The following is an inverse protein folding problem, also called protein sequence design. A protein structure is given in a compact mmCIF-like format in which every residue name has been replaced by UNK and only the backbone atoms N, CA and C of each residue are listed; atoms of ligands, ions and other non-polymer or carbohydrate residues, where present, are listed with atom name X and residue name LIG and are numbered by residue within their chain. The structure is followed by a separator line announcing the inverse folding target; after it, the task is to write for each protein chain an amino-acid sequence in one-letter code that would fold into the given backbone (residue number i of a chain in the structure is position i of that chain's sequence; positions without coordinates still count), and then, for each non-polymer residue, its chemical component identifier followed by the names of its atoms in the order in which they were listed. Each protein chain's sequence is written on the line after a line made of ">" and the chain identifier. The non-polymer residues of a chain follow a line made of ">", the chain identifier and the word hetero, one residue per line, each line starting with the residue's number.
data_IF_682961797682
#
_entry.id   IF_682961797682
#
_cell.length_a   1.000
_cell.length_b   1.000
_cell.length_c   1.000
_cell.angle_alpha   90.00
_cell.angle_beta   90.00
_cell.angle_gamma   90.00
#
_symmetry.space_group_name_H-M   'P 1'
#
loop_
_entity.id
_entity.type
_entity.pdbx_description
1 polymer ?
#
# COMPACT_ATOMS: atom_id res chain seq x y z
N UNK A 1 -4.70 7.52 7.62
CA UNK A 1 -5.24 7.64 6.16
C UNK A 1 -6.81 7.19 6.28
N UNK A 2 -7.80 7.57 5.55
CA UNK A 2 -8.78 7.46 5.86
C UNK A 2 -9.48 5.71 5.74
N UNK A 3 -10.15 4.97 6.41
CA UNK A 3 -10.51 3.67 6.26
C UNK A 3 -11.62 3.64 4.90
N UNK A 4 -11.07 3.15 3.56
CA UNK A 4 -11.62 2.76 2.60
C UNK A 4 -12.95 2.20 2.90
N UNK A 5 -14.43 2.25 2.45
CA UNK A 5 -15.63 1.69 2.35
C UNK A 5 -15.34 0.71 1.52
N UNK A 6 -16.05 -0.48 1.54
CA UNK A 6 -16.05 -1.69 0.97
C UNK A 6 -16.60 -1.60 -0.77
N UNK A 7 -15.86 -2.01 -1.86
CA UNK A 7 -16.15 -1.71 -2.53
C UNK A 7 -14.95 -0.38 -3.71
N UNK A 8 -14.28 0.64 -2.75
CA UNK A 8 -14.32 1.67 -3.31
C UNK A 8 -12.71 1.15 -3.84
N UNK A 9 -12.44 2.12 -4.83
CA UNK A 9 -11.03 1.84 -5.70
C UNK A 9 -10.51 3.17 -5.77
N UNK A 10 -9.33 2.53 -6.42
CA UNK A 10 -8.29 3.92 -6.85
C UNK A 10 -7.44 3.41 -7.66
N UNK A 11 -7.09 4.38 -9.15
CA UNK A 11 -6.78 4.03 -9.92
C UNK A 11 -5.42 4.90 -10.05
N UNK A 12 -4.05 4.84 -10.58
CA UNK A 12 -3.09 6.04 -11.13
C UNK A 12 -2.56 5.24 -11.85
N UNK A 13 -2.55 5.94 -13.21
CA UNK A 13 -1.51 5.81 -14.43
C UNK A 13 -0.51 7.09 -14.03
N UNK A 14 0.55 6.73 -14.14
CA UNK A 14 2.04 7.24 -14.31
C UNK A 14 2.78 7.12 -15.32
N UNK A 15 2.29 7.33 -16.49
CA UNK A 15 3.20 7.65 -18.21
C UNK A 15 4.65 8.55 -17.95
N UNK A 16 4.90 9.28 -16.83
CA UNK A 16 6.22 9.83 -16.37
C UNK A 16 7.20 8.53 -16.01
N UNK A 17 6.70 7.41 -15.29
CA UNK A 17 7.20 6.61 -14.32
C UNK A 17 6.93 5.17 -15.34
N UNK A 18 6.23 4.87 -16.47
CA UNK A 18 6.01 3.82 -17.34
C UNK A 18 5.16 2.42 -16.36
N UNK A 19 3.93 3.21 -15.58
CA UNK A 19 3.08 2.26 -14.92
C UNK A 19 1.88 2.28 -15.05
N UNK A 20 0.47 1.91 -14.52
CA UNK A 20 -0.40 2.05 -13.88
C UNK A 20 -0.82 1.09 -13.01
N UNK A 21 -1.74 1.71 -12.11
CA UNK A 21 -1.76 1.26 -10.62
C UNK A 21 -3.39 1.00 -10.49
N UNK A 22 -3.72 -0.03 -10.03
CA UNK A 22 -5.32 -0.52 -9.58
C UNK A 22 -4.98 -0.97 -8.15
N UNK A 23 -6.00 -0.74 -6.88
CA UNK A 23 -6.58 -0.95 -6.24
C UNK A 23 -8.40 -1.12 -5.76
N UNK A 24 -8.50 -1.65 -4.89
CA UNK A 24 -9.91 -2.34 -4.55
C UNK A 24 -9.83 -2.40 -3.15
N UNK A 25 -10.78 -1.96 -2.39
CA UNK A 25 -11.40 -2.36 -0.61
C UNK A 25 -12.05 -3.87 -0.99
N UNK A 26 -11.32 -4.49 -0.90
CA UNK A 26 -12.06 -6.06 -1.37
C UNK A 26 -13.31 -6.70 -0.01
N UNK A 27 -12.61 -6.31 1.56
CA UNK A 27 -12.96 -6.88 2.12
C UNK A 27 -12.73 -5.80 3.74
N UNK A 28 -14.14 -5.24 4.38
CA UNK A 28 -14.08 -4.36 5.34
C UNK A 28 -14.03 -5.22 6.88
N UNK A 29 -14.73 -6.20 6.90
CA UNK A 29 -14.13 -7.10 8.00
C UNK A 29 -13.87 -8.14 7.71
N UNK A 30 -12.95 -8.91 8.17
CA UNK A 30 -11.20 -7.59 8.48
C UNK A 30 -11.02 -6.88 7.03
N UNK A 31 -10.61 -5.35 7.32
CA UNK A 31 -10.21 -4.45 6.31
C UNK A 31 -9.02 -5.02 5.36
N UNK A 32 -9.70 -5.62 3.87
CA UNK A 32 -8.52 -6.20 2.55
C UNK A 32 -8.37 -4.90 2.37
N UNK A 33 -7.44 -4.12 1.97
CA UNK A 33 -6.88 -3.62 0.22
C UNK A 33 -6.30 -4.46 -0.74
N UNK A 34 -6.77 -4.80 -1.39
CA UNK A 34 -6.17 -5.40 -2.96
C UNK A 34 -5.52 -4.11 -3.96
N UNK A 35 -4.11 -4.53 -4.31
CA UNK A 35 -3.88 -3.83 -5.36
C UNK A 35 -2.93 -4.60 -6.64
N UNK A 36 -2.74 -4.12 -7.60
CA UNK A 36 -2.28 -4.68 -8.68
C UNK A 36 -1.73 -3.28 -9.75
N UNK A 37 -0.07 -3.66 -10.13
CA UNK A 37 0.52 -2.41 -11.35
C UNK A 37 0.85 -3.23 -11.96
N UNK A 38 1.17 -2.57 -13.09
CA UNK A 38 1.58 -3.22 -14.63
C UNK A 38 2.37 -2.38 -14.61
N UNK A 39 3.62 -2.94 -15.86
CA UNK A 39 4.65 -1.98 -16.24
C UNK A 39 4.85 -2.70 -17.23
N UNK A 40 6.12 -1.92 -18.58
CA UNK A 40 6.85 -2.93 -19.21
C UNK A 40 7.76 -3.89 -18.77
N UNK A 41 8.04 -3.31 -17.47
CA UNK A 41 9.56 -4.22 -16.75
C UNK A 41 8.95 -5.09 -15.81
N UNK A 42 7.89 -4.38 -14.86
CA UNK A 42 6.98 -5.48 -14.08
C UNK A 42 6.48 -5.60 -13.73
N UNK A 43 5.75 -6.47 -13.22
CA UNK A 43 3.87 -6.54 -12.47
C UNK A 43 4.02 -6.75 -10.82
N UNK A 44 3.42 -5.65 -10.46
CA UNK A 44 3.52 -5.33 -8.78
C UNK A 44 1.88 -5.69 -8.49
N UNK A 45 1.97 -6.59 -7.47
CA UNK A 45 0.51 -6.96 -6.40
C UNK A 45 0.55 -7.45 -5.09
N UNK A 46 -0.15 -7.58 -4.52
CA UNK A 46 -0.50 -7.44 -2.82
C UNK A 46 -2.04 -7.51 -2.75
N UNK A 47 -2.19 -8.30 -1.59
CA UNK A 47 -3.16 -7.96 -0.62
C UNK A 47 -2.54 -7.48 0.75
N UNK A 48 -3.35 -6.56 1.52
CA UNK A 48 -3.05 -5.72 2.34
C UNK A 48 -4.26 -5.95 3.30
N UNK A 49 -3.69 -6.60 4.60
CA UNK A 49 -5.08 -7.27 5.94
C UNK A 49 -4.01 -5.88 6.73
N UNK A 50 -4.60 -5.17 7.35
CA UNK A 50 -4.13 -4.41 8.71
C UNK A 50 -4.23 -5.05 10.00
N UNK A 51 -3.32 -4.99 11.03
CA UNK A 51 -3.51 -5.31 12.21
C UNK A 51 -3.22 -4.60 13.24
N UNK A 52 -4.24 -3.65 13.93
CA UNK A 52 -3.56 -2.64 14.83
C UNK A 52 -3.84 -3.12 16.30
N UNK A 53 -3.06 -2.33 16.81
CA UNK A 53 -2.74 -3.10 18.48
C UNK A 53 -2.69 -1.56 19.29
N UNK A 54 -3.22 -0.74 20.12
CA UNK A 54 -3.15 -0.13 20.98
C UNK A 54 -2.05 -0.40 22.33
N UNK A 55 -1.21 0.02 22.79
CA UNK A 55 -0.42 0.03 23.61
C UNK A 55 -0.68 0.79 24.75
N UNK A 56 -1.50 1.43 24.83
CA UNK A 56 -1.78 2.87 25.46
C UNK A 56 -0.77 4.23 25.31
N UNK A 57 0.57 3.77 24.97
CA UNK A 57 1.12 5.15 24.64
C UNK A 57 1.98 5.27 23.02
N UNK A 58 1.41 3.98 22.53
CA UNK A 58 1.78 3.54 21.10
C UNK A 58 0.81 3.16 20.70
N UNK A 59 0.88 3.21 18.66
CA UNK A 59 0.18 2.13 18.10
C UNK A 59 0.95 1.19 17.30
N UNK A 60 0.68 0.00 17.02
CA UNK A 60 1.52 -0.62 16.60
C UNK A 60 0.72 -1.62 15.60
N UNK A 61 1.30 -1.38 14.28
CA UNK A 61 0.55 -1.65 12.93
C UNK A 61 1.04 -2.78 12.25
N UNK A 62 0.50 -4.05 12.61
CA UNK A 62 1.20 -5.15 11.86
C UNK A 62 0.33 -5.66 10.43
N UNK A 63 0.72 -5.32 9.33
CA UNK A 63 0.60 -5.82 7.92
C UNK A 63 0.75 -6.99 7.88
N UNK A 64 0.18 -7.91 7.67
CA UNK A 64 -0.28 -9.22 7.04
C UNK A 64 -0.63 -9.25 5.20
N UNK A 65 0.09 -10.18 4.81
CA UNK A 65 0.01 -10.16 3.17
C UNK A 65 1.38 -10.04 2.49
N UNK A 66 1.32 -10.80 1.41
CA UNK A 66 2.51 -11.04 0.57
C UNK A 66 2.79 -10.51 -0.44
N UNK A 67 4.03 -9.42 -0.33
CA UNK A 67 4.43 -8.38 -1.90
C UNK A 67 4.95 -9.05 -2.54
N UNK A 68 4.37 -9.20 -4.37
CA UNK A 68 4.60 -9.58 -4.94
C UNK A 68 5.65 -8.64 -6.29
N UNK A 69 6.09 -9.21 -6.61
CA UNK A 69 6.70 -8.46 -8.14
C UNK A 69 7.37 -9.26 -8.80
N UNK A 70 7.15 -9.53 -10.41
CA UNK A 70 7.41 -10.43 -11.45
C UNK A 70 8.05 -9.33 -12.23
N UNK A 71 9.27 -9.46 -12.89
CA UNK A 71 10.20 -9.31 -13.61
C UNK A 71 10.05 -10.05 -15.38
N UNK A 72 9.35 -9.44 -16.17
CA UNK A 72 8.69 -10.33 -17.28
C UNK A 72 10.08 -11.07 -18.09
N UNK A 73 10.57 -10.07 -18.22
CA UNK A 73 12.10 -10.32 -19.07
C UNK A 73 12.94 -11.21 -18.70
N UNK A 74 12.71 -11.35 -17.38
CA UNK A 74 13.78 -12.24 -16.91
C UNK A 74 13.35 -13.80 -16.29
N UNK A 75 11.87 -13.66 -16.19
CA UNK A 75 11.23 -15.10 -15.71
C UNK A 75 11.12 -14.89 -14.33
N UNK A 76 11.65 -14.11 -13.32
CA UNK A 76 11.86 -13.87 -12.16
C UNK A 76 10.58 -13.48 -11.50
N UNK A 77 9.99 -14.05 -10.45
CA UNK A 77 9.26 -13.80 -9.36
C UNK A 77 9.53 -13.51 -7.91
N UNK A 78 9.77 -12.46 -7.45
CA UNK A 78 9.79 -11.73 -5.94
C UNK A 78 8.99 -11.72 -5.31
N UNK A 79 8.97 -12.35 -4.08
CA UNK A 79 8.24 -12.69 -2.71
C UNK A 79 8.67 -11.60 -1.64
N UNK A 80 7.79 -11.15 -0.75
CA UNK A 80 8.49 -10.67 0.10
C UNK A 80 7.39 -10.29 1.43
N UNK A 81 7.43 -10.86 2.51
CA UNK A 81 7.00 -10.22 4.05
C UNK A 81 7.31 -8.97 4.00
N UNK A 82 6.08 -8.66 4.93
CA UNK A 82 6.50 -6.49 5.69
C UNK A 82 6.68 -6.86 7.01
N UNK A 83 7.28 -5.89 7.38
CA UNK A 83 7.56 -5.49 8.73
C UNK A 83 6.49 -4.90 9.65
N UNK A 84 6.56 -5.11 11.25
CA UNK A 84 5.68 -4.04 11.87
C UNK A 84 6.22 -2.89 11.99
N UNK A 85 5.13 -1.83 12.22
CA UNK A 85 5.26 -0.10 12.25
C UNK A 85 4.75 0.00 14.00
N UNK A 86 5.48 0.55 14.48
CA UNK A 86 4.94 1.53 15.67
C UNK A 86 4.83 2.82 15.55
N UNK A 87 4.01 3.62 16.15
CA UNK A 87 3.73 4.95 16.03
C UNK A 87 3.53 5.19 17.55
N UNK A 88 4.74 5.70 18.06
CA UNK A 88 5.53 6.17 19.31
C UNK A 88 4.62 7.46 19.74
N UNK A 89 4.26 7.42 21.22
CA UNK A 89 3.70 8.86 21.48
C UNK A 89 3.09 9.51 21.34
N UNK A 90 1.63 8.24 21.02
CA UNK A 90 0.57 8.97 19.91
C UNK A 90 -0.27 9.88 20.27
N UNK A 91 -0.51 10.28 21.90
CA UNK A 91 -0.84 10.75 22.64
C UNK A 91 -0.22 12.30 23.23
N UNK A 92 1.27 12.25 22.84
CA UNK A 92 2.04 13.31 23.48
C UNK A 92 2.70 14.21 22.19
N UNK A 93 3.65 15.51 22.12
CA UNK A 93 3.80 16.19 21.37
C UNK A 93 4.96 15.66 20.33
N UNK A 94 5.74 14.58 21.05
CA UNK A 94 7.06 13.92 19.94
C UNK A 94 6.53 12.97 19.59
N UNK A 95 5.61 12.24 18.39
CA UNK A 95 5.40 11.59 17.94
C UNK A 95 6.53 11.22 16.62
N UNK A 96 6.80 9.67 16.88
CA UNK A 96 7.88 8.97 15.74
C UNK A 96 7.30 7.91 15.39
N UNK A 97 8.12 7.21 14.46
CA UNK A 97 7.63 5.86 13.81
C UNK A 97 8.59 5.16 13.95
N UNK A 98 8.73 3.81 14.40
CA UNK A 98 9.75 3.20 14.15
C UNK A 98 9.09 1.63 13.33
N UNK A 99 10.13 0.87 12.40
CA UNK A 99 10.02 0.02 11.87
C UNK A 99 10.75 -1.09 12.42
N UNK A 100 10.44 -2.12 12.97
CA UNK A 100 10.90 -3.52 12.83
C UNK A 100 10.46 -5.30 12.57
N UNK A 101 11.61 -5.74 12.67
CA UNK A 101 11.47 -7.16 12.42
C UNK A 101 12.44 -7.42 10.76
N UNK A 102 12.27 -8.49 10.36
CA UNK A 102 12.95 -9.31 9.30
C UNK A 102 12.18 -9.29 8.01
N UNK A 103 12.52 -8.60 6.93
CA UNK A 103 12.05 -9.10 5.38
C UNK A 103 12.79 -10.27 4.61
N UNK A 104 11.85 -11.11 4.33
CA UNK A 104 12.70 -12.17 3.75
C UNK A 104 12.54 -11.88 1.83
N UNK A 105 13.24 -11.74 1.63
CA UNK A 105 13.03 -11.34 -0.15
C UNK A 105 13.55 -12.58 -0.49
N UNK A 106 12.23 -13.59 -1.53
CA UNK A 106 12.91 -14.99 -2.64
C UNK A 106 12.53 -14.57 -3.56
N UNK A 107 12.92 -14.88 -4.86
CA UNK A 107 12.41 -15.60 -6.19
C UNK A 107 12.16 -17.37 -6.11
N UNK A 108 11.30 -17.12 -6.60
CA UNK A 108 10.43 -18.36 -6.31
C UNK A 108 10.71 -19.07 -7.85
N UNK A 109 11.18 -18.70 -8.27
CA UNK A 109 11.50 -18.96 -10.15
C UNK A 109 12.87 -19.83 -10.15
N UNK A 110 13.68 -19.04 -9.13
CA UNK A 110 15.09 -19.17 -8.83
C UNK A 110 15.84 -18.64 -7.53
N UNK A 111 16.16 -20.20 -6.62
CA UNK A 111 16.63 -20.36 -5.87
C UNK A 111 18.14 -20.31 -5.01
N UNK A 112 18.93 -19.81 -6.31
CA UNK A 112 20.10 -19.61 -6.52
C UNK A 112 20.38 -18.53 -5.05
N UNK A 113 19.78 -17.69 -4.87
CA UNK A 113 20.03 -16.39 -3.53
C UNK A 113 18.42 -15.86 -3.44
N UNK A 114 18.48 -15.54 -1.67
CA UNK A 114 17.72 -15.06 -1.22
C UNK A 114 18.40 -13.75 -0.54
N UNK A 115 17.25 -12.63 0.08
CA UNK A 115 18.04 -11.22 0.30
C UNK A 115 17.32 -11.04 2.12
N UNK A 116 18.06 -11.69 2.95
CA UNK A 116 17.45 -10.73 4.13
C UNK A 116 17.77 -9.43 4.95
N UNK A 117 16.62 -9.22 5.31
CA UNK A 117 16.64 -7.24 6.06
C UNK A 117 15.94 -7.34 7.38
N UNK A 118 16.88 -6.83 8.08
CA UNK A 118 16.38 -6.54 9.49
C UNK A 118 16.07 -4.90 9.65
N UNK A 119 14.93 -5.10 10.02
CA UNK A 119 15.14 -3.32 10.47
C UNK A 119 15.16 -3.22 12.09
N UNK A 120 16.34 -2.88 12.72
CA UNK A 120 16.63 -2.38 13.56
C UNK A 120 16.08 -2.14 14.87
N UNK A 121 15.51 -2.49 15.72
CA UNK A 121 14.72 -2.13 17.08
C UNK A 121 15.93 -1.16 18.07
N UNK A 122 15.20 0.20 18.02
CA UNK A 122 16.25 0.75 19.04
C UNK A 122 15.89 2.05 19.60
N UNK A 123 16.03 2.04 20.61
CA UNK A 123 15.69 3.23 21.32
C UNK A 123 15.98 4.36 20.67
N UNK A 124 15.07 5.60 20.59
CA UNK A 124 15.49 6.64 19.79
C UNK A 124 16.10 7.72 19.86
N UNK A 125 16.87 7.63 21.17
CA UNK A 125 18.35 8.19 21.43
C UNK A 125 19.34 7.55 20.96
N UNK A 126 19.46 6.49 20.21
CA UNK A 126 20.24 5.46 19.85
C UNK A 126 21.03 6.30 18.49
N UNK A 127 22.14 5.73 17.85
CA UNK A 127 22.93 6.03 16.92
C UNK A 127 22.42 5.36 15.85
N UNK A 128 21.47 4.16 16.29
CA UNK A 128 21.32 2.92 15.06
C UNK A 128 19.70 3.17 15.17
N UNK A 129 18.74 4.24 15.12
CA UNK A 129 17.50 4.35 14.85
C UNK A 129 17.64 4.46 13.31
N UNK A 130 16.17 3.61 13.18
CA UNK A 130 15.95 3.23 11.82
C UNK A 130 16.87 2.67 10.98
N UNK A 131 17.88 2.43 11.67
CA UNK A 131 18.77 1.01 11.13
C UNK A 131 18.10 0.05 10.05
N UNK A 132 18.49 -0.50 8.98
CA UNK A 132 18.49 -1.36 8.09
C UNK A 132 19.69 -2.08 7.83
N UNK A 133 19.64 -3.48 8.35
CA UNK A 133 20.78 -4.04 7.96
C UNK A 133 20.99 -5.31 7.41
N UNK A 134 21.29 -6.18 6.43
CA UNK A 134 20.96 -6.97 5.63
C UNK A 134 21.97 -7.63 4.74
N UNK A 135 21.50 -8.65 4.45
CA UNK A 135 22.37 -9.47 3.45
C UNK A 135 22.03 -10.10 2.41
N UNK A 136 22.58 -10.38 1.08
CA UNK A 136 22.56 -11.52 0.05
C UNK A 136 23.05 -12.57 0.09
N UNK A 137 21.91 -13.46 0.25
CA UNK A 137 23.02 -14.77 0.34
C UNK A 137 22.62 -16.10 -1.11
N UNK A 138 23.81 -16.73 -1.32
CA UNK A 138 23.47 -17.54 -2.05
C UNK A 138 23.00 -18.88 -1.40
N UNK A 139 22.53 -19.79 -2.18
CA UNK A 139 22.11 -21.36 -1.69
C UNK A 139 22.19 -21.71 -0.59
N UNK A 140 23.64 -21.83 -0.45
CA UNK A 140 24.93 -22.09 0.21
C UNK A 140 25.26 -21.73 1.81
N UNK A 141 23.98 -20.89 1.60
CA UNK A 141 24.03 -19.64 2.72
C UNK A 141 25.64 -18.95 2.97
N UNK A 142 25.96 -18.66 2.30
CA UNK A 142 27.89 -17.56 1.68
C UNK A 142 26.93 -16.25 1.65
N UNK A 143 27.08 -15.19 2.22
CA UNK A 143 27.14 -13.81 1.92
C UNK A 143 28.04 -13.74 0.45
N UNK A 144 26.62 -12.86 -0.32
CA UNK A 144 27.22 -12.43 -1.58
C UNK A 144 27.73 -10.81 -1.22
N UNK A 145 26.43 -10.02 -0.98
CA UNK A 145 26.06 -8.51 -1.01
C UNK A 145 25.82 -8.30 1.03
N UNK A 146 26.33 -7.62 1.54
CA UNK A 146 25.88 -6.93 2.31
C UNK A 146 25.19 -5.39 2.34
N UNK A 147 24.09 -5.06 2.88
CA UNK A 147 23.31 -4.27 2.85
C UNK A 147 23.05 -3.29 3.95
N UNK A 148 23.01 -2.19 4.18
CA UNK A 148 23.01 -1.17 5.19
C UNK A 148 22.70 -0.26 4.95
N UNK A 149 22.21 0.99 6.01
CA UNK A 149 21.57 2.10 5.82
C UNK A 149 20.68 2.48 6.68
N UNK A 150 19.81 3.62 6.79
CA UNK A 150 18.23 4.12 7.11
C UNK A 150 17.31 3.98 5.89
N UNK A 151 16.09 3.44 6.93
CA UNK A 151 15.21 3.11 5.93
C UNK A 151 14.76 4.75 5.44
N UNK A 152 15.04 5.89 5.65
CA UNK A 152 14.55 7.18 5.63
C UNK A 152 15.52 7.96 5.33
N UNK A 153 16.82 7.78 4.89
CA UNK A 153 17.91 8.19 4.49
C UNK A 153 18.80 7.22 2.87
N UNK A 154 18.73 6.19 3.26
CA UNK A 154 19.25 5.49 2.20
C UNK A 154 19.51 3.64 2.34
N UNK A 155 19.74 3.56 1.65
CA UNK A 155 20.23 2.10 1.34
C UNK A 155 21.60 1.34 0.44
N UNK A 156 22.73 0.66 1.26
CA UNK A 156 23.90 0.86 0.26
C UNK A 156 24.05 -0.53 0.02
N UNK A 157 25.11 -1.08 -0.62
CA UNK A 157 25.25 -2.45 -0.59
C UNK A 157 27.27 -2.24 -0.17
N UNK A 158 27.70 -2.64 0.30
CA UNK A 158 29.00 -3.35 0.65
C UNK A 158 29.43 -2.38 1.76
N UNK A 159 30.41 -2.44 2.19
CA UNK A 159 31.14 -1.38 3.64
C UNK A 159 30.88 0.07 3.32
N UNK A 160 30.23 0.84 4.36
CA UNK A 160 30.49 2.10 4.40
C UNK A 160 32.00 2.32 4.94
N UNK A 161 32.38 3.95 4.20
CA UNK A 161 31.78 4.86 3.35
C UNK A 161 32.09 4.63 2.49
N UNK A 162 32.67 3.12 1.60
CA UNK A 162 32.64 2.71 0.29
C UNK A 162 31.62 2.81 -0.61
N UNK A 163 30.85 2.28 0.40
CA UNK A 163 29.29 1.31 -0.27
C UNK A 163 28.67 2.12 -1.32
N UNK A 164 28.05 1.30 -2.60
CA UNK A 164 27.31 1.74 -3.61
C UNK A 164 26.14 2.10 -3.20
N UNK A 165 25.76 3.18 -3.52
CA UNK A 165 24.25 3.96 -2.99
C UNK A 165 23.47 3.01 -4.02
N UNK A 166 22.26 2.21 -3.18
CA UNK A 166 21.13 1.73 -4.14
C UNK A 166 20.19 2.24 -4.14
N UNK A 167 19.55 3.08 -3.58
CA UNK A 167 18.35 3.96 -3.20
C UNK A 167 18.92 4.74 -1.94
N UNK A 168 17.74 6.33 -2.45
CA UNK A 168 17.44 7.10 -1.46
C UNK A 168 16.12 7.62 -1.80
N UNK A 169 15.88 8.26 -0.81
CA UNK A 169 14.51 9.15 -0.63
C UNK A 169 14.53 10.20 -1.61
N UNK A 170 13.32 10.43 -2.54
CA UNK A 170 13.85 12.08 -2.81
C UNK A 170 13.15 13.29 -1.50
N UNK A 171 13.84 14.48 -2.20
CA UNK A 171 13.57 15.82 -1.04
C UNK A 171 12.40 15.92 -1.41
N UNK A 172 11.93 16.15 0.15
CA UNK A 172 10.68 16.62 0.44
C UNK A 172 10.23 18.05 -0.21
N UNK A 173 8.90 18.00 -0.12
CA UNK A 173 8.52 19.43 -0.61
C UNK A 173 8.79 20.82 -0.02
N UNK A 174 8.88 22.26 0.36
CA UNK A 174 9.30 23.08 1.43
C UNK A 174 8.19 23.25 1.87
N UNK A 175 7.42 23.04 1.90
CA UNK A 175 5.95 22.92 2.44
C UNK A 175 5.32 21.94 3.24
N UNK A 176 6.28 20.53 2.56
CA UNK A 176 5.46 19.14 3.55
C UNK A 176 5.15 19.68 4.43
N UNK A 177 5.91 20.07 5.94
CA UNK A 177 4.46 19.75 7.02
C UNK A 177 3.39 20.75 7.24
N UNK A 178 2.98 21.54 6.69
CA UNK A 178 2.23 22.43 5.98
C UNK A 178 0.87 21.28 5.51
N UNK A 179 1.37 20.37 4.61
CA UNK A 179 0.32 19.39 3.72
C UNK A 179 0.73 18.02 4.29
N UNK A 180 0.53 17.88 6.06
CA UNK A 180 0.48 16.40 6.40
C UNK A 180 1.66 15.66 6.37
N UNK A 181 2.51 16.21 6.20
CA UNK A 181 4.06 15.64 5.90
C UNK A 181 4.62 14.86 4.87
N UNK A 182 3.31 15.29 3.40
CA UNK A 182 3.49 14.44 2.35
C UNK A 182 4.33 14.85 1.47
N UNK A 183 5.52 13.62 1.00
CA UNK A 183 5.80 13.54 -0.05
C UNK A 183 5.55 14.34 -1.30
N UNK A 184 6.06 14.79 -2.48
CA UNK A 184 5.90 15.28 -3.37
C UNK A 184 4.97 14.07 -4.61
N UNK A 185 5.45 12.50 -4.70
CA UNK A 185 4.30 11.42 -5.20
C UNK A 185 2.85 11.37 -4.39
N UNK A 186 2.83 11.66 -3.13
CA UNK A 186 1.84 11.96 -1.85
C UNK A 186 0.95 12.93 -2.96
N UNK A 187 1.09 14.27 -2.99
CA UNK A 187 0.43 15.07 -2.93
C UNK A 187 -0.37 15.22 -4.59
N UNK A 188 0.62 14.34 -4.91
CA UNK A 188 0.08 13.93 -6.72
C UNK A 188 -1.30 12.93 -6.53
N UNK A 189 -1.63 12.30 -5.43
CA UNK A 189 -1.95 11.01 -5.53
C UNK A 189 -3.59 11.24 -5.74
N UNK A 190 -4.31 12.37 -5.20
CA UNK A 190 -5.54 12.77 -4.66
C UNK A 190 -5.27 14.00 -5.87
N UNK A 191 -4.90 14.02 -6.76
CA UNK A 191 -5.45 15.68 -7.54
C UNK A 191 -6.34 14.84 -8.50
N UNK A 192 -7.61 15.33 -8.67
CA UNK A 192 -8.86 15.22 -9.93
C UNK A 192 -8.85 16.13 -10.75
N UNK A 193 -8.22 15.88 -12.50
CA UNK A 193 -8.42 16.81 -13.17
C UNK A 193 -10.06 16.90 -13.86
N UNK A 194 -10.63 17.85 -14.35
CA UNK A 194 -11.75 17.77 -14.69
C UNK A 194 -11.79 16.16 -16.11
N UNK A 195 -10.44 15.92 -17.07
CA UNK A 195 -10.47 15.17 -17.97
C UNK A 195 -10.60 14.23 -16.85
N UNK A 196 -9.43 13.46 -15.88
CA UNK A 196 -9.63 12.33 -15.02
C UNK A 196 -11.36 11.79 -14.49
N UNK A 197 -12.05 12.80 -14.10
CA UNK A 197 -13.08 13.09 -13.45
C UNK A 197 -13.88 11.96 -14.77
N UNK A 198 -14.14 12.18 -15.90
CA UNK A 198 -14.71 11.62 -16.66
C UNK A 198 -14.50 10.45 -17.26
N UNK A 199 -13.26 9.84 -17.09
CA UNK A 199 -12.93 8.44 -16.88
C UNK A 199 -13.13 7.53 -15.98
N UNK A 200 -12.90 8.15 -15.04
CA UNK A 200 -13.40 7.19 -13.47
C UNK A 200 -14.03 6.67 -13.49
N UNK A 201 -14.05 5.33 -12.59
CA UNK A 201 -15.44 4.90 -11.81
C UNK A 201 -15.78 5.73 -10.99
N UNK A 202 -16.75 5.54 -10.73
CA UNK A 202 -18.02 6.26 -9.48
C UNK A 202 -17.07 5.96 -8.08
N UNK A 203 -16.68 4.78 -7.82
CA UNK A 203 -15.85 4.19 -7.20
C UNK A 203 -14.53 4.50 -6.65
N UNK A 204 -14.01 5.34 -7.60
CA UNK A 204 -12.69 5.85 -7.41
C UNK A 204 -12.54 6.69 -6.15
N UNK A 205 -11.43 6.76 -5.24
CA UNK A 205 -11.18 7.56 -4.10
C UNK A 205 -11.20 8.86 -4.34
N UNK A 206 -10.28 9.62 -5.01
CA UNK A 206 -10.81 11.05 -5.86
C UNK A 206 -12.16 11.73 -6.01
N UNK A 207 -13.31 11.20 -6.08
CA UNK A 207 -14.91 11.12 -6.20
C UNK A 207 -15.23 11.55 -4.42
N UNK A 208 -14.23 10.90 -3.62
CA UNK A 208 -15.32 10.24 -2.30
C UNK A 208 -14.84 11.77 -1.34
N UNK A 209 -16.08 12.40 -0.73
CA UNK A 209 -16.52 13.96 -0.87
C UNK A 209 -15.92 14.39 0.72
N UNK A 210 -16.19 12.97 1.51
CA UNK A 210 -14.89 13.89 3.38
C UNK A 210 -13.63 13.74 3.15
N UNK A 211 -12.79 13.18 2.13
CA UNK A 211 -11.42 13.55 1.86
C UNK A 211 -11.18 14.62 1.08
N UNK A 212 -12.47 14.92 -0.08
CA UNK A 212 -12.07 16.07 -0.80
C UNK A 212 -12.44 17.17 0.43
N UNK A 213 -13.30 16.92 0.73
CA UNK A 213 -13.28 18.48 2.03
C UNK A 213 -12.60 19.06 2.75
N UNK A 214 -11.57 17.54 3.42
CA UNK A 214 -10.58 17.54 3.98
C UNK A 214 -9.67 18.60 3.71
N UNK A 215 -9.25 17.80 2.41
CA UNK A 215 -8.41 18.72 1.79
C UNK A 215 -8.27 20.10 1.38
N UNK A 216 -9.65 20.18 1.15
CA UNK A 216 -9.60 22.29 1.04
C UNK A 216 -10.02 22.56 1.98
N UNK A 217 -9.99 22.10 3.09
CA UNK A 217 -9.47 22.88 4.38
C UNK A 217 -11.36 22.75 5.20
N UNK A 218 -12.21 22.00 4.12
CA UNK A 218 -13.63 22.47 4.79
C UNK A 218 -14.04 21.27 5.56
N UNK A 219 -13.32 21.49 7.51
CA UNK A 219 -13.52 20.35 8.30
C UNK A 219 -15.10 19.86 8.28
N UNK A 220 -15.53 20.74 8.87
CA UNK A 220 -17.15 20.68 9.01
C UNK A 220 -18.06 19.97 8.00
N UNK A 221 -18.07 20.13 6.78
CA UNK A 221 -18.31 18.95 5.41
C UNK A 221 -18.01 18.07 5.64
N UNK A 222 -16.60 17.54 5.56
CA UNK A 222 -15.75 16.82 5.66
C UNK A 222 -16.12 15.65 6.60
N UNK A 223 -16.19 16.06 7.91
CA UNK A 223 -16.84 15.16 9.04
C UNK A 223 -18.67 15.31 8.93
N UNK A 224 -19.56 15.76 8.64
CA UNK A 224 -20.92 15.48 7.78
C UNK A 224 -20.92 14.49 6.89
N UNK A 225 -19.90 14.77 5.84
CA UNK A 225 -20.04 13.31 4.81
C UNK A 225 -19.47 12.18 5.24
N UNK A 226 -18.37 12.07 6.16
CA UNK A 226 -17.90 10.88 6.93
C UNK A 226 -18.54 10.20 7.49
N UNK A 227 -19.51 11.19 8.32
CA UNK A 227 -20.36 10.18 8.90
C UNK A 227 -21.73 9.80 8.09
N UNK A 228 -22.13 10.17 7.00
CA UNK A 228 -22.95 9.94 5.66
C UNK A 228 -22.78 8.42 5.29
N UNK A 229 -21.26 8.64 4.93
CA UNK A 229 -20.69 7.43 4.14
C UNK A 229 -20.58 6.46 4.80
N UNK A 230 -20.30 6.40 6.49
CA UNK A 230 -20.17 5.40 7.23
C UNK A 230 -21.24 4.73 7.19
N UNK A 231 -22.05 5.95 7.31
CA UNK A 231 -24.06 5.20 7.03
C UNK A 231 -24.27 4.35 6.25
N UNK A 232 -23.84 4.97 4.77
CA UNK A 232 -24.56 3.89 3.91
C UNK A 232 -23.49 2.92 3.67
N UNK A 233 -22.50 2.89 4.24
CA UNK A 233 -21.62 1.54 4.35
C UNK A 233 -22.29 0.40 5.58
N UNK A 234 -22.93 0.93 6.49
CA UNK A 234 -23.48 0.02 7.75
C UNK A 234 -24.69 -0.39 7.14
N UNK A 235 -25.68 0.35 6.57
CA UNK A 235 -27.26 0.15 5.86
C UNK A 235 -27.00 -1.05 4.39
N UNK A 236 -25.82 -0.38 3.73
CA UNK A 236 -25.75 -1.48 2.76
C UNK A 236 -25.24 -3.21 3.42
N UNK A 237 -24.11 -2.97 4.51
CA UNK A 237 -23.95 -4.32 5.01
C UNK A 237 -25.23 -4.88 5.59
N UNK A 238 -26.29 -4.02 6.76
CA UNK A 238 -27.37 -4.92 7.35
C UNK A 238 -27.98 -5.22 6.00
N UNK A 239 -28.59 -4.75 4.77
CA UNK A 239 -29.39 -5.20 3.30
C UNK A 239 -28.44 -6.41 2.66
N UNK A 240 -27.26 -6.93 2.68
CA UNK A 240 -26.60 -8.06 2.35
C UNK A 240 -26.40 -8.98 3.57
N UNK A 241 -26.25 -8.93 4.38
CA UNK A 241 -26.62 -9.72 5.49
C UNK A 241 -27.97 -10.28 5.51
N UNK A 242 -28.75 -9.48 5.85
CA UNK A 242 -30.21 -10.21 5.90
C UNK A 242 -30.71 -10.56 4.64
N UNK A 243 -30.24 -10.33 3.23
CA UNK A 243 -30.65 -11.21 2.20
C UNK A 243 -29.51 -12.07 1.91
N UNK A 244 -28.66 -12.77 2.98
CA UNK A 244 -27.70 -13.50 2.54
C UNK A 244 -26.26 -13.35 1.21
N UNK A 245 -26.36 -12.03 0.91
CA UNK A 245 -25.57 -11.79 0.33
C UNK A 245 -24.39 -11.34 -0.02
N UNK A 246 -23.26 -12.03 -0.33
CA UNK A 246 -21.99 -12.16 -0.14
C UNK A 246 -21.24 -10.98 -1.06
N UNK A 247 -20.71 -10.10 -0.49
CA UNK A 247 -19.80 -8.74 -1.08
C UNK A 247 -18.74 -9.49 -2.48
N UNK A 248 -19.21 -9.30 -3.75
CA UNK A 248 -18.00 -9.90 -4.43
C UNK A 248 -16.98 -8.72 -5.06
N UNK A 249 -16.01 -8.57 -4.78
CA UNK A 249 -14.95 -7.61 -5.38
C UNK A 249 -14.89 -7.57 -6.60
N UNK A 250 -15.19 -6.56 -7.91
CA UNK A 250 -15.44 -6.39 -9.17
C UNK A 250 -14.09 -6.54 -9.76
N UNK A 251 -12.98 -5.81 -9.26
CA UNK A 251 -11.86 -6.17 -10.26
C UNK A 251 -10.69 -7.34 -9.80
N UNK A 252 -10.99 -7.85 -8.58
CA UNK A 252 -9.83 -8.63 -7.90
C UNK A 252 -10.85 -10.11 -7.58
N UNK A 253 -10.52 -11.09 -7.89
CA UNK A 253 -10.69 -12.59 -7.08
C UNK A 253 -9.93 -12.87 -5.94
N UNK A 254 -10.40 -13.46 -5.45
CA UNK A 254 -10.10 -14.75 -4.20
C UNK A 254 -9.30 -15.57 -4.53
N UNK A 255 -8.12 -16.10 -4.33
CA UNK A 255 -7.72 -16.84 -4.60
C UNK A 255 -7.29 -17.97 -3.16
N UNK A 256 -7.34 -19.41 -3.14
CA UNK A 256 -7.22 -20.31 -1.46
C UNK A 256 -5.61 -21.19 -1.93
N UNK A 257 -4.83 -21.66 -1.62
CA UNK A 257 -4.00 -22.51 -1.46
C UNK A 257 -4.59 -23.88 -0.77
N UNK A 258 -3.80 -24.81 -1.18
CA UNK A 258 -4.30 -26.39 -0.17
C UNK A 258 -3.91 -26.01 1.53
N UNK A 259 -3.50 -25.45 1.88
CA UNK A 259 -3.49 -24.77 3.13
C UNK A 259 -4.22 -24.21 3.96
N UNK A 260 -5.11 -22.99 3.20
CA UNK A 260 -5.96 -22.41 3.12
C UNK A 260 -5.75 -21.28 2.86
N UNK A 261 -4.14 -20.74 3.03
CA UNK A 261 -4.19 -19.68 3.10
C UNK A 261 -5.01 -18.67 1.45
N UNK A 262 -5.14 -17.62 2.06
CA UNK A 262 -6.32 -16.67 0.75
C UNK A 262 -5.47 -15.44 0.89
N UNK A 263 -4.85 -15.38 -0.80
CA UNK A 263 -4.42 -13.94 -0.91
C UNK A 263 -5.57 -13.32 -2.70
N UNK A 264 -5.74 -12.15 -2.89
CA UNK A 264 -5.85 -11.37 -4.13
C UNK A 264 -5.16 -10.77 -5.27
N UNK A 265 -6.23 -11.34 -6.34
CA UNK A 265 -5.17 -10.90 -7.57
C UNK A 265 -6.23 -10.55 -8.47
N UNK A 266 -5.84 -10.02 -9.23
CA UNK A 266 -6.83 -8.70 -10.31
C UNK A 266 -7.39 -9.91 -10.96
N UNK A 267 -8.91 -9.74 -11.76
CA UNK A 267 -9.08 -10.02 -12.43
C UNK A 267 -9.29 -9.52 -14.07
N UNK A 268 -7.76 -8.62 -14.23
CA UNK A 268 -7.28 -7.82 -15.49
C UNK A 268 -8.82 -7.76 -15.73
N UNK A 269 -9.42 -6.95 -15.36
CA UNK A 269 -10.80 -6.58 -16.43
C UNK A 269 -10.71 -4.94 -16.47
N UNK A 270 -10.45 -4.20 -14.92
CA UNK A 270 -10.60 -3.05 -14.78
C UNK A 270 -10.04 -2.06 -16.12
N UNK A 271 -8.79 -2.06 -16.71
CA UNK A 271 -8.41 -1.81 -17.81
C UNK A 271 -9.25 -2.05 -19.32
N UNK A 272 -9.38 -2.73 -19.08
CA UNK A 272 -10.01 -3.41 -20.53
C UNK A 272 -11.85 -2.63 -20.44
N UNK A 273 -12.32 -1.96 -18.97
CA UNK A 273 -13.61 -1.47 -18.72
C UNK A 273 -13.54 -0.42 -18.97
N UNK A 274 -12.32 0.27 -18.65
CA UNK A 274 -11.72 1.76 -18.86
C UNK A 274 -11.89 1.98 -19.97
N UNK A 275 -11.38 1.26 -21.10
CA UNK A 275 -11.35 1.49 -21.87
C UNK A 275 -12.83 1.72 -23.01
N UNK A 276 -12.82 2.84 -24.16
CA UNK A 276 -14.52 2.93 -24.30
C UNK A 276 -15.31 2.15 -24.65
N UNK A 277 -16.72 2.20 -24.05
CA UNK A 277 -17.27 3.06 -23.96
C UNK A 277 -16.51 3.97 -22.41
N UNK A 278 -15.74 3.13 -21.78
CA UNK A 278 -15.61 3.35 -19.81
C UNK A 278 -16.64 3.04 -19.48
N UNK A 279 -16.60 3.28 -18.26
CA UNK A 279 -17.79 3.39 -16.62
C UNK A 279 -19.04 3.44 -17.10
N UNK A 280 -19.43 4.43 -18.24
CA UNK A 280 -20.57 4.85 -18.27
C UNK A 280 -21.99 3.67 -18.59
N UNK A 281 -21.39 2.23 -19.04
CA UNK A 281 -22.22 1.27 -18.98
C UNK A 281 -22.59 0.43 -17.76
N UNK A 282 -21.67 0.53 -16.69
CA UNK A 282 -21.40 -0.05 -15.84
C UNK A 282 -22.14 0.24 -14.45
N UNK A 283 -23.34 -0.60 -13.73
CA UNK A 283 -23.70 0.05 -12.48
C UNK A 283 -22.69 0.21 -11.57
N UNK A 284 -22.94 1.64 -11.05
CA UNK A 284 -22.37 2.13 -10.08
C UNK A 284 -23.01 1.87 -8.76
N UNK A 285 -21.70 1.12 -8.23
CA UNK A 285 -21.95 1.17 -6.95
C UNK A 285 -21.98 2.60 -5.99
N UNK A 286 -23.08 2.83 -5.52
CA UNK A 286 -23.31 4.24 -4.77
C UNK A 286 -22.77 3.84 -3.32
N UNK A 287 -21.31 4.59 -3.33
CA UNK A 287 -20.88 4.04 -1.67
C UNK A 287 -20.41 5.58 -1.12
#
# INVERSE_FOLDING_TARGET
>A
PFNPVLGETYECERPDRGFRFISEQVSHHPPISACHAESENFVFWQDMKWKNKFWGKSLEIVPVGTVNVSLPRFGDHFEWNKVTSCIHNILSGQRWIEHYGEVLIRNTQDSSCHCKLTFCKAKYWSSNVHEVQGAVFSRSGRVLHRLSGKWHEGLYRGTLPGGQCIWKPNSMPPDHERNFGFTQFALELNELTAELKRSLPSTDTRLRPDQRYLEEGNIQAAEAQKRRIEQLQRDRRRVMEENNIVHQARFFRRQTDSSGKEWWVTNNTYWRLRAEPGYGNLDGAVL
#
